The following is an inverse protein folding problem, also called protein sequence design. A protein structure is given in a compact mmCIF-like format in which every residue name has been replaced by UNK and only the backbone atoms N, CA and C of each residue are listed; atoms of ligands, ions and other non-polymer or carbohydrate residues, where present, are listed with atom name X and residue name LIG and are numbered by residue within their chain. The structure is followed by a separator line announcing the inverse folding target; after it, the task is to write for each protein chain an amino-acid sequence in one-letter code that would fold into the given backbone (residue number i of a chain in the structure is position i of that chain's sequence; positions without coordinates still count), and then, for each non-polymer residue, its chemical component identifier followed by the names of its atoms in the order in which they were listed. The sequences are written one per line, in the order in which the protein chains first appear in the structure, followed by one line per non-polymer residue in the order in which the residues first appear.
data_IF_557430583634
#
_entry.id   IF_557430583634
#
_cell.length_a   1.000
_cell.length_b   1.000
_cell.length_c   1.000
_cell.angle_alpha   90.00
_cell.angle_beta   90.00
_cell.angle_gamma   90.00
#
_symmetry.space_group_name_H-M   'P 1'
#
loop_
_entity.id
_entity.type
_entity.pdbx_description
1 polymer ?
#
# COMPACT_ATOMS: atom_id res chain seq x y z
N UNK A 1 13.94 -8.21 4.58
CA UNK A 1 15.39 -8.34 4.11
C UNK A 1 15.16 -6.84 4.54
N UNK A 2 17.48 -6.53 4.17
CA UNK A 2 17.70 -5.53 4.45
C UNK A 2 18.99 -5.33 3.58
N UNK A 3 18.33 -3.86 2.61
CA UNK A 3 18.97 -4.12 1.59
C UNK A 3 19.95 -2.82 2.11
N UNK A 4 21.20 -2.44 1.86
CA UNK A 4 22.37 -1.14 1.60
C UNK A 4 21.78 0.09 1.20
N UNK A 5 21.93 1.05 1.78
CA UNK A 5 21.01 2.60 1.15
C UNK A 5 21.85 2.80 -0.26
N UNK A 6 22.87 2.50 -0.55
CA UNK A 6 23.43 2.54 -2.27
C UNK A 6 22.75 1.64 -3.11
N UNK A 7 22.04 0.58 -2.60
CA UNK A 7 21.38 -0.32 -3.09
C UNK A 7 20.99 0.41 -5.13
N UNK A 8 21.38 -0.27 -5.90
CA UNK A 8 20.64 0.29 -7.47
C UNK A 8 19.16 0.17 -7.01
N UNK A 9 18.24 0.51 -7.81
CA UNK A 9 16.84 0.41 -8.13
C UNK A 9 16.57 -1.63 -8.96
N UNK A 10 17.60 -1.79 -10.04
CA UNK A 10 17.59 -3.17 -9.84
C UNK A 10 17.66 -4.45 -9.04
N UNK A 11 18.82 -3.74 -8.15
CA UNK A 11 18.81 -4.77 -7.00
C UNK A 11 17.62 -4.85 -6.43
N UNK A 12 17.11 -3.55 -6.02
CA UNK A 12 15.86 -3.82 -5.20
C UNK A 12 14.60 -4.58 -5.98
N UNK A 13 14.57 -4.43 -7.49
CA UNK A 13 13.18 -4.58 -8.16
C UNK A 13 13.61 -5.86 -8.49
N UNK A 14 15.03 -6.75 -8.57
CA UNK A 14 15.14 -8.54 -8.43
C UNK A 14 14.69 -9.03 -7.57
N UNK A 15 14.91 -8.61 -6.38
CA UNK A 15 14.87 -9.03 -4.67
C UNK A 15 13.08 -9.07 -4.79
N UNK A 16 12.30 -7.51 -5.49
CA UNK A 16 10.66 -7.78 -5.38
C UNK A 16 10.29 -8.91 -5.99
N UNK A 17 10.69 -9.15 -7.73
CA UNK A 17 10.59 -10.11 -8.88
C UNK A 17 10.58 -11.08 -7.63
N UNK A 18 11.73 -11.77 -7.30
CA UNK A 18 11.93 -13.19 -6.44
C UNK A 18 11.24 -13.44 -5.45
N UNK A 19 10.78 -12.46 -4.49
CA UNK A 19 9.84 -12.45 -3.57
C UNK A 19 8.40 -12.57 -4.01
N UNK A 20 7.98 -12.02 -5.27
CA UNK A 20 6.77 -12.26 -6.07
C UNK A 20 6.38 -13.50 -6.19
N UNK A 21 7.21 -13.96 -6.71
CA UNK A 21 7.53 -15.76 -7.73
C UNK A 21 7.62 -17.05 -6.10
N UNK A 22 7.93 -16.45 -5.38
CA UNK A 22 8.09 -17.33 -4.09
C UNK A 22 6.99 -17.82 -3.40
N UNK A 23 6.18 -18.99 -3.68
CA UNK A 23 4.78 -19.71 -3.11
C UNK A 23 5.06 -19.79 -1.39
N UNK A 24 6.29 -19.66 -1.15
CA UNK A 24 6.30 -19.73 0.60
C UNK A 24 5.84 -18.30 1.08
N UNK A 25 5.69 -17.05 -0.02
CA UNK A 25 5.82 -15.28 0.97
C UNK A 25 4.38 -15.41 0.09
N UNK A 26 3.37 -14.79 1.32
CA UNK A 26 2.32 -14.22 0.97
C UNK A 26 1.94 -12.73 0.85
N UNK A 27 2.98 -12.10 1.38
CA UNK A 27 3.06 -10.73 1.01
C UNK A 27 4.05 -10.06 1.52
N UNK A 28 4.11 -8.95 0.68
CA UNK A 28 5.56 -8.07 0.13
C UNK A 28 5.18 -6.73 0.86
N UNK A 29 5.91 -6.36 1.57
CA UNK A 29 6.10 -5.03 2.25
C UNK A 29 7.04 -3.73 1.36
N UNK A 30 7.24 -2.73 1.03
CA UNK A 30 8.39 -2.22 0.88
C UNK A 30 8.40 -0.80 1.59
N UNK A 31 9.31 -1.04 2.57
CA UNK A 31 9.36 0.31 3.31
C UNK A 31 9.78 1.87 2.81
N UNK A 32 8.31 2.79 3.41
CA UNK A 32 8.74 3.92 2.86
C UNK A 32 9.44 4.62 3.77
N UNK A 33 9.39 6.09 3.24
CA UNK A 33 10.43 6.23 1.95
C UNK A 33 11.90 5.06 2.02
N UNK A 34 11.97 5.26 0.30
CA UNK A 34 13.36 4.53 -0.42
C UNK A 34 14.34 5.89 -0.10
N UNK A 35 15.46 5.64 -0.48
CA UNK A 35 16.72 6.57 -0.66
C UNK A 35 16.26 7.05 -2.34
N UNK A 36 16.50 8.66 -1.91
CA UNK A 36 15.95 9.26 -3.23
C UNK A 36 16.92 8.89 -4.75
N UNK A 37 17.67 8.28 -5.09
CA UNK A 37 18.41 7.88 -6.08
C UNK A 37 17.06 6.70 -6.67
N UNK A 38 16.69 6.52 -6.00
CA UNK A 38 15.36 5.38 -5.99
C UNK A 38 13.47 5.52 -6.61
N UNK A 39 13.33 4.97 -7.65
CA UNK A 39 11.82 5.61 -8.19
C UNK A 39 10.97 4.31 -7.32
N UNK A 40 10.23 5.06 -5.93
CA UNK A 40 9.56 4.21 -4.82
C UNK A 40 8.28 3.51 -5.90
N UNK A 41 8.10 4.77 -6.61
CA UNK A 41 6.43 4.44 -7.41
C UNK A 41 6.33 2.94 -8.21
N UNK A 42 7.63 3.06 -9.72
CA UNK A 42 8.34 1.77 -10.10
C UNK A 42 8.22 0.49 -9.55
N UNK A 43 9.02 0.65 -8.10
CA UNK A 43 9.26 -0.53 -7.32
C UNK A 43 8.17 -0.93 -6.78
N UNK A 44 7.53 -0.40 -6.14
CA UNK A 44 5.66 -0.27 -5.86
C UNK A 44 4.86 -1.25 -6.70
N UNK A 45 5.13 -1.05 -7.81
CA UNK A 45 4.27 -1.35 -9.10
C UNK A 45 5.09 -2.66 -9.42
N UNK A 46 5.77 -3.19 -9.03
CA UNK A 46 6.29 -4.57 -9.49
C UNK A 46 5.46 -5.32 -8.46
N UNK A 47 4.95 -4.79 -7.08
CA UNK A 47 4.23 -5.98 -6.21
C UNK A 47 3.02 -6.28 -6.79
N UNK A 48 2.79 -7.69 -6.87
CA UNK A 48 1.53 -8.22 -7.09
C UNK A 48 0.73 -7.99 -6.44
N UNK A 49 -0.91 -7.56 -6.79
CA UNK A 49 -1.69 -7.18 -6.58
C UNK A 49 -2.65 -8.36 -5.19
N UNK A 50 -2.18 -9.65 -5.25
CA UNK A 50 -2.29 -10.69 -4.43
C UNK A 50 -1.29 -11.15 -3.12
N UNK A 51 0.00 -10.04 -3.44
CA UNK A 51 0.66 -9.90 -2.59
C UNK A 51 1.26 -8.40 -1.35
N UNK A 52 0.39 -7.76 -2.24
CA UNK A 52 0.13 -5.86 -2.04
C UNK A 52 -0.15 -5.94 -0.66
N UNK A 53 0.24 -6.30 0.36
CA UNK A 53 -0.47 -6.06 1.82
C UNK A 53 -0.49 -4.67 2.31
N UNK A 54 0.19 -3.59 1.51
CA UNK A 54 0.01 -2.22 2.10
C UNK A 54 -1.10 -1.77 1.31
N UNK A 55 -1.44 -1.98 -0.07
CA UNK A 55 -2.57 -1.96 -0.79
C UNK A 55 -1.98 -0.65 -1.75
N UNK A 56 -0.50 -0.29 -1.94
CA UNK A 56 -0.27 0.94 -2.70
C UNK A 56 0.24 0.92 -3.93
N UNK A 57 -0.04 -0.64 -4.85
CA UNK A 57 -0.04 -0.67 -6.20
C UNK A 57 -0.98 -0.24 -6.65
N UNK A 58 -0.99 0.55 -8.23
CA UNK A 58 -2.13 1.09 -8.38
C UNK A 58 -3.09 -0.12 -8.81
N UNK A 59 -2.90 -1.06 -9.12
CA UNK A 59 -4.10 -1.98 -8.95
C UNK A 59 -4.87 -2.12 -7.87
N UNK A 60 -4.25 -1.94 -6.32
CA UNK A 60 -5.24 -2.35 -5.26
C UNK A 60 -5.88 -1.01 -4.88
N UNK A 61 -5.38 0.36 -5.20
CA UNK A 61 -5.70 1.51 -5.39
C UNK A 61 -6.72 1.30 -6.35
N UNK A 62 -6.52 1.15 -7.41
CA UNK A 62 -8.06 0.93 -8.23
C UNK A 62 -9.15 0.18 -7.93
N UNK A 63 -8.75 -1.08 -7.58
CA UNK A 63 -9.68 -2.28 -6.86
C UNK A 63 -9.96 -1.50 -5.67
N UNK A 64 -9.99 -0.65 -4.78
CA UNK A 64 -10.28 0.44 -3.45
C UNK A 64 -11.10 1.49 -3.86
N UNK A 65 -11.18 2.39 -5.01
CA UNK A 65 -11.40 3.10 -5.73
C UNK A 65 -13.00 2.73 -6.39
N UNK A 66 -13.31 1.49 -6.71
CA UNK A 66 -14.05 0.83 -7.25
C UNK A 66 -15.04 -0.46 -6.24
N UNK A 67 -14.49 -0.06 -4.98
CA UNK A 67 -15.38 -0.73 -4.41
C UNK A 67 -15.00 -1.81 -4.33
N UNK A 68 -14.36 -2.82 -5.11
CA UNK A 68 -13.95 -3.86 -5.63
C UNK A 68 -13.21 -4.94 -4.03
N UNK A 69 -13.36 -6.36 -3.89
CA UNK A 69 -12.36 -6.74 -2.98
C UNK A 69 -10.95 -6.86 -3.54
N UNK A 70 -9.97 -6.75 -3.10
CA UNK A 70 -8.28 -6.66 -2.56
C UNK A 70 -7.83 -6.35 -1.21
N UNK A 71 -6.88 -6.25 -1.20
CA UNK A 71 -5.97 -5.59 -0.19
C UNK A 71 -5.91 -4.06 -0.36
N UNK A 72 -5.92 -3.98 0.88
CA UNK A 72 -6.27 -2.45 1.12
C UNK A 72 -5.21 -1.52 2.16
N UNK A 73 -5.06 -0.41 1.69
CA UNK A 73 -4.46 0.25 2.97
C UNK A 73 -4.09 0.21 4.36
N UNK A 74 -3.55 -0.20 4.57
CA UNK A 74 -3.10 -0.70 6.25
C UNK A 74 -3.60 0.42 7.47
N UNK A 75 -3.24 1.74 7.10
CA UNK A 75 -3.45 3.02 7.94
C UNK A 75 -4.91 2.93 7.76
N UNK A 76 -5.54 3.32 6.63
CA UNK A 76 -6.99 3.67 6.53
C UNK A 76 -7.41 2.66 6.96
N UNK A 77 -7.34 1.70 6.51
CA UNK A 77 -8.36 0.45 6.80
C UNK A 77 -8.17 0.08 8.55
N UNK A 78 -7.41 0.68 9.09
CA UNK A 78 -6.78 1.21 10.53
C UNK A 78 -8.08 1.95 10.90
N UNK A 79 -8.21 3.13 10.31
CA UNK A 79 -9.00 3.84 10.84
C UNK A 79 -10.51 3.49 10.84
N UNK A 80 -10.58 3.39 9.46
CA UNK A 80 -12.10 2.62 9.46
C UNK A 80 -12.40 1.26 10.75
N UNK A 81 -11.69 0.57 10.52
CA UNK A 81 -11.94 -0.16 11.96
C UNK A 81 -11.89 0.10 13.24
N UNK A 82 -11.15 1.13 13.75
CA UNK A 82 -11.66 1.94 14.88
C UNK A 82 -12.73 2.59 15.27
N UNK A 83 -13.42 3.28 13.59
CA UNK A 83 -14.68 3.89 13.82
C UNK A 83 -15.53 2.83 13.80
N UNK A 84 -15.19 1.76 13.46
CA UNK A 84 -16.49 0.64 13.01
C UNK A 84 -16.72 0.20 14.70
N UNK A 85 -15.78 -0.32 15.43
CA UNK A 85 -15.11 -0.37 16.56
C UNK A 85 -15.95 0.38 18.05
N UNK A 86 -15.96 1.52 17.64
CA UNK A 86 -16.74 2.42 18.48
C UNK A 86 -18.36 3.04 17.95
N UNK A 87 -18.87 2.46 16.99
CA UNK A 87 -19.94 2.58 16.37
C UNK A 87 -20.55 3.73 16.26
N UNK A 88 -19.18 4.35 15.22
CA UNK A 88 -19.62 5.86 14.81
C UNK A 88 -19.89 5.55 13.22
N UNK A 89 -21.55 6.20 12.97
CA UNK A 89 -22.28 6.36 11.79
C UNK A 89 -21.03 7.11 10.90
N UNK A 90 -21.14 6.65 9.72
CA UNK A 90 -20.45 6.99 8.58
C UNK A 90 -21.37 7.67 7.20
N UNK A 91 -22.39 7.22 7.84
CA UNK A 91 -23.61 7.56 6.70
C UNK A 91 -23.90 8.63 6.65
N UNK A 92 -23.96 9.59 5.81
CA UNK A 92 -24.78 11.11 5.76
C UNK A 92 -23.33 12.11 6.39
N UNK A 93 -22.15 11.16 7.13
CA UNK A 93 -21.42 12.53 8.00
C UNK A 93 -20.74 13.11 7.42
N UNK A 94 -20.30 14.25 7.30
CA UNK A 94 -19.05 14.95 6.85
C UNK A 94 -17.52 14.86 7.06
N UNK A 95 -16.90 13.99 6.75
CA UNK A 95 -15.81 13.58 6.82
C UNK A 95 -14.87 14.87 5.96
N UNK A 96 -13.49 15.12 6.67
CA UNK A 96 -12.39 16.08 6.10
C UNK A 96 -11.54 15.36 6.56
N UNK A 97 -10.83 15.05 5.48
CA UNK A 97 -9.26 14.68 5.40
C UNK A 97 -8.50 15.31 5.00
N UNK A 98 -7.50 16.04 6.12
CA UNK A 98 -6.33 16.72 5.75
C UNK A 98 -5.08 16.24 5.38
N UNK A 99 -4.82 16.21 4.15
CA UNK A 99 -3.63 15.90 3.31
C UNK A 99 -4.23 14.36 2.19
N UNK A 100 -3.25 14.63 1.67
CA UNK A 100 -3.40 14.05 0.16
C UNK A 100 -2.45 12.50 -0.56
N UNK A 101 -1.98 12.66 0.52
CA UNK A 101 -0.42 11.36 0.55
C UNK A 101 -1.37 10.14 -0.24
N UNK A 102 -0.70 9.63 -0.73
CA UNK A 102 -0.54 8.05 -1.43
C UNK A 102 -0.92 6.75 -0.51
N UNK A 103 -0.31 7.23 0.48
CA UNK A 103 -0.29 5.60 2.07
C UNK A 103 -1.11 6.04 2.82
N UNK A 104 -1.50 7.49 2.88
CA UNK A 104 -3.33 7.72 3.86
C UNK A 104 -4.51 8.37 3.29
N UNK A 105 -3.73 9.69 2.86
CA UNK A 105 -5.40 10.34 2.86
C UNK A 105 -5.84 10.30 1.46
N UNK A 106 -5.32 10.08 0.39
CA UNK A 106 -6.09 9.83 -0.93
C UNK A 106 -6.59 7.71 -0.44
N UNK A 107 -6.16 6.89 -0.12
CA UNK A 107 -6.71 5.79 -0.30
C UNK A 107 -8.37 5.93 1.13
N UNK A 108 -7.59 6.70 1.96
CA UNK A 108 -9.04 6.71 3.40
C UNK A 108 -10.16 7.95 2.96
N UNK A 109 -10.10 8.59 2.04
CA UNK A 109 -10.91 9.20 1.22
C UNK A 109 -11.80 8.85 0.22
N UNK A 110 -11.35 7.18 -0.49
CA UNK A 110 -12.76 6.46 -1.20
C UNK A 110 -13.13 5.27 -0.17
#
# INVERSE_FOLDING_TARGET
HRLPADSSQEEVADLLRRLGDDTRVNGILLQLPVPDHLDAAALTALIGPGKDVDGLTPVSAGLLAQGRPGLRPATPSGVIELLDRHGVGLEGAEAVVLGRSLLVGRPLAF
#
